data_IF_443440217149
#
_entry.id   IF_443440217149
#
_cell.length_a   1.000
_cell.length_b   1.000
_cell.length_c   1.000
_cell.angle_alpha   90.00
_cell.angle_beta   90.00
_cell.angle_gamma   90.00
#
_symmetry.space_group_name_H-M   'P 1'
#
loop_
_entity.id
_entity.type
_entity.pdbx_description
1 polymer ?
#
# COMPACT_ATOMS: atom_id res chain seq x y z
N UNK A 1 7.04 -16.58 17.47
CA UNK A 1 6.75 -14.77 18.12
C UNK A 1 7.33 -14.81 17.17
N UNK A 2 8.17 -13.69 16.70
CA UNK A 2 9.29 -12.95 16.08
C UNK A 2 9.28 -13.14 14.49
N UNK A 3 9.17 -14.77 14.32
CA UNK A 3 9.03 -15.29 12.90
C UNK A 3 8.20 -15.11 12.04
N UNK A 4 6.83 -14.51 12.28
CA UNK A 4 5.87 -13.99 12.34
C UNK A 4 5.79 -12.76 11.38
N UNK A 5 6.48 -11.63 12.43
CA UNK A 5 6.63 -10.56 11.49
C UNK A 5 7.12 -10.29 10.28
N UNK A 6 8.17 -11.88 9.64
CA UNK A 6 8.94 -11.40 8.90
C UNK A 6 7.79 -12.27 7.37
N UNK A 7 7.08 -11.91 8.00
CA UNK A 7 5.97 -12.95 6.79
C UNK A 7 5.11 -11.75 6.20
N UNK A 8 5.20 -10.55 7.41
CA UNK A 8 4.48 -9.35 6.95
C UNK A 8 4.66 -8.86 5.82
N UNK A 9 3.48 -8.84 4.41
CA UNK A 9 3.56 -7.71 3.91
C UNK A 9 3.17 -6.45 4.33
N UNK A 10 4.12 -5.68 3.46
CA UNK A 10 4.13 -4.10 4.59
C UNK A 10 3.99 -3.15 3.29
N UNK A 11 3.23 -2.33 3.09
CA UNK A 11 3.10 -1.76 1.80
C UNK A 11 2.88 0.08 2.50
N UNK A 12 3.94 1.07 1.79
CA UNK A 12 4.30 1.82 2.11
C UNK A 12 3.93 2.93 1.24
N UNK A 13 2.88 4.22 1.12
CA UNK A 13 2.31 4.99 -0.01
C UNK A 13 2.56 5.98 0.77
N UNK A 14 2.72 6.95 -0.47
CA UNK A 14 2.36 8.74 -0.36
C UNK A 14 1.96 8.94 -1.30
N UNK A 15 0.69 9.82 -1.25
CA UNK A 15 0.29 10.01 -2.83
C UNK A 15 0.08 11.73 -2.43
N UNK A 16 1.40 11.94 -3.54
CA UNK A 16 1.20 13.84 -3.38
C UNK A 16 1.46 14.16 -4.86
N UNK A 17 0.63 15.70 -5.17
CA UNK A 17 0.96 16.48 -6.13
C UNK A 17 0.36 15.15 -7.19
N UNK A 18 -0.12 14.42 -7.43
CA UNK A 18 -0.44 13.65 -8.76
C UNK A 18 0.80 12.37 -9.09
N UNK A 19 1.60 12.30 -7.44
CA UNK A 19 2.25 11.45 -7.78
C UNK A 19 2.11 10.02 -6.88
N UNK A 20 2.06 9.01 -7.24
CA UNK A 20 1.52 7.97 -5.79
C UNK A 20 3.81 7.54 -5.94
N UNK A 21 3.96 7.02 -4.06
CA UNK A 21 5.01 7.39 -4.20
C UNK A 21 4.84 5.43 -3.53
N UNK A 22 5.38 4.55 -3.71
CA UNK A 22 5.23 3.32 -3.33
C UNK A 22 6.30 2.09 -3.40
N UNK A 23 6.33 1.65 -2.08
CA UNK A 23 7.20 0.82 -1.47
C UNK A 23 6.55 -0.38 -0.43
N UNK A 24 6.83 -1.46 -1.59
CA UNK A 24 6.58 -2.83 -1.06
C UNK A 24 7.53 -3.60 -0.24
N UNK A 25 7.36 -3.96 0.71
CA UNK A 25 8.29 -4.92 2.00
C UNK A 25 7.81 -6.52 1.99
N UNK A 26 8.57 -7.50 1.88
CA UNK A 26 8.11 -8.58 2.86
C UNK A 26 9.06 -9.07 4.22
N UNK A 27 8.30 -8.70 5.16
CA UNK A 27 9.58 -9.21 6.32
C UNK A 27 10.78 -7.85 5.72
N UNK A 28 12.13 -8.10 6.01
CA UNK A 28 13.38 -7.80 6.15
C UNK A 28 13.47 -7.49 4.33
N UNK A 29 12.72 -7.78 3.31
CA UNK A 29 12.80 -7.57 1.59
C UNK A 29 12.33 -6.88 1.31
N UNK A 30 12.64 -5.71 0.75
CA UNK A 30 11.92 -4.73 -0.04
C UNK A 30 11.60 -5.43 -1.43
N UNK A 31 10.80 -5.62 -1.85
CA UNK A 31 10.15 -6.30 -2.96
C UNK A 31 9.83 -5.62 -4.66
N UNK A 32 9.65 -3.89 -3.65
CA UNK A 32 9.36 -2.83 -4.87
C UNK A 32 9.12 -1.78 -4.79
N UNK A 33 10.29 -0.61 -5.15
CA UNK A 33 9.90 0.77 -4.50
C UNK A 33 10.09 1.69 -6.23
N UNK A 34 9.15 2.33 -6.29
CA UNK A 34 8.69 2.97 -7.35
C UNK A 34 7.21 4.17 -7.03
N UNK A 35 7.58 4.84 -8.23
CA UNK A 35 6.65 6.02 -8.23
C UNK A 35 5.43 6.12 -9.37
N UNK A 36 4.64 6.04 -9.70
CA UNK A 36 3.46 6.06 -10.31
C UNK A 36 3.16 7.61 -10.67
N UNK A 37 2.70 8.16 -11.79
CA UNK A 37 1.89 9.36 -11.98
C UNK A 37 0.36 8.72 -11.66
N UNK A 38 -0.22 9.47 -10.89
CA UNK A 38 -1.95 8.97 -10.84
C UNK A 38 -2.40 10.30 -10.89
N UNK A 39 -3.40 10.72 -11.81
CA UNK A 39 -4.63 11.81 -11.77
C UNK A 39 -5.22 12.02 -10.45
N UNK A 40 -5.83 11.15 -9.85
CA UNK A 40 -6.65 11.00 -8.49
C UNK A 40 -6.45 9.73 -7.48
N UNK A 41 -6.68 9.85 -6.69
CA UNK A 41 -6.43 8.63 -5.77
C UNK A 41 -7.25 7.17 -6.19
N UNK A 42 -8.20 7.63 -6.59
CA UNK A 42 -8.55 5.92 -7.59
C UNK A 42 -7.63 5.27 -8.51
N UNK A 43 -6.97 6.40 -9.04
CA UNK A 43 -6.02 5.82 -10.18
C UNK A 43 -4.29 5.25 -9.45
N UNK A 44 -4.19 6.11 -8.06
CA UNK A 44 -3.65 5.64 -6.98
C UNK A 44 -3.98 3.72 -6.48
N UNK A 45 -4.76 4.18 -6.64
CA UNK A 45 -5.32 2.78 -5.69
C UNK A 45 -4.85 1.59 -7.14
N UNK A 46 -5.36 1.85 -8.41
CA UNK A 46 -5.14 1.04 -9.50
C UNK A 46 -3.98 0.22 -9.47
N UNK A 47 -2.73 1.48 -9.32
CA UNK A 47 -1.41 1.24 -9.23
C UNK A 47 -1.01 0.25 -7.85
N UNK A 48 -1.44 0.85 -7.07
CA UNK A 48 -1.25 -0.06 -5.64
C UNK A 48 -1.31 -2.03 -6.04
N UNK A 49 -2.49 -1.61 -6.21
CA UNK A 49 -3.44 -3.75 -6.48
C UNK A 49 -2.54 -3.72 -7.72
N UNK A 50 -2.16 -3.16 -8.83
CA UNK A 50 -1.49 -4.05 -10.03
C UNK A 50 0.01 -4.41 -9.45
N UNK A 51 0.73 -3.24 -8.76
CA UNK A 51 1.74 -4.07 -7.77
C UNK A 51 1.91 -5.18 -7.02
N UNK A 52 0.72 -5.18 -6.53
CA UNK A 52 0.28 -6.02 -5.76
C UNK A 52 0.06 -7.48 -6.47
N UNK A 53 -0.83 -7.11 -7.38
CA UNK A 53 -0.91 -8.63 -8.18
C UNK A 53 0.67 -8.67 -8.73
N UNK A 54 1.49 -8.35 -9.40
CA UNK A 54 2.37 -8.64 -9.76
C UNK A 54 3.24 -9.14 -9.03
N UNK A 55 3.38 -9.24 -7.62
CA UNK A 55 4.19 -9.76 -6.73
C UNK A 55 3.46 -10.95 -6.02
N UNK A 56 2.26 -11.09 -6.48
CA UNK A 56 1.47 -12.23 -5.90
C UNK A 56 1.22 -11.83 -4.06
N UNK A 57 1.20 -10.66 -4.15
CA UNK A 57 0.20 -10.13 -2.45
C UNK A 57 -1.13 -10.17 -2.39
N UNK A 58 -1.39 -10.69 -1.18
CA UNK A 58 -2.81 -10.60 -0.83
C UNK A 58 -3.38 -9.60 -0.04
N UNK A 59 -4.00 -8.33 -0.32
CA UNK A 59 -4.36 -7.14 0.21
C UNK A 59 -5.11 -7.44 1.42
N UNK A 60 -6.21 -8.73 1.47
CA UNK A 60 -6.66 -8.85 2.83
C UNK A 60 -5.66 -9.20 3.98
N UNK A 61 -4.73 -9.99 3.35
CA UNK A 61 -3.86 -10.14 4.94
C UNK A 61 -2.42 -9.13 4.80
N UNK A 62 -2.69 -7.91 4.03
CA UNK A 62 -1.74 -7.27 3.91
C UNK A 62 -1.96 -5.64 4.93
N UNK A 63 -0.97 -5.25 5.91
CA UNK A 63 -1.11 -4.03 5.96
C UNK A 63 -0.83 -2.94 5.05
N UNK A 64 -1.25 -1.98 4.48
CA UNK A 64 -0.79 -0.62 3.88
C UNK A 64 -0.69 0.64 5.10
N UNK A 65 0.50 1.37 4.52
CA UNK A 65 0.55 2.57 5.21
C UNK A 65 0.64 3.74 4.48
N UNK A 66 0.04 4.80 4.84
CA UNK A 66 -0.41 6.15 3.68
C UNK A 66 0.81 7.14 4.90
N UNK A 67 1.44 7.41 4.33
CA UNK A 67 2.44 8.60 5.14
C UNK A 67 1.87 9.61 4.59
N UNK A 68 0.61 9.98 3.94
CA UNK A 68 0.42 11.20 3.64
C UNK A 68 -1.42 11.18 4.03
N UNK A 69 -1.80 12.49 4.54
CA UNK A 69 -3.12 12.64 4.96
C UNK A 69 -4.50 11.56 4.21
N UNK A 70 -5.06 10.92 4.69
CA UNK A 70 -6.53 10.58 3.94
C UNK A 70 -7.58 10.89 4.54
N UNK A 71 -8.72 10.94 3.34
CA UNK A 71 -9.92 11.80 3.96
C UNK A 71 -10.87 10.31 4.39
N UNK A 72 -12.10 10.56 4.66
CA UNK A 72 -12.67 9.38 5.37
C UNK A 72 -12.87 8.46 4.21
N UNK A 73 -13.14 8.73 2.92
CA UNK A 73 -13.79 8.22 1.76
C UNK A 73 -12.58 7.14 1.33
N UNK A 74 -11.42 7.82 1.58
CA UNK A 74 -10.20 7.28 0.41
C UNK A 74 -9.63 6.06 1.62
N UNK A 75 -9.92 6.27 3.15
CA UNK A 75 -9.67 5.01 4.14
C UNK A 75 -10.56 4.39 4.27
N UNK A 76 -11.99 4.32 4.14
CA UNK A 76 -12.93 3.64 4.18
C UNK A 76 -12.53 2.77 2.49
N UNK A 77 -12.40 3.04 1.67
CA UNK A 77 -12.09 2.73 0.17
C UNK A 77 -10.96 2.00 0.47
N UNK A 78 -10.26 1.74 1.08
CA UNK A 78 -8.54 1.18 1.56
C UNK A 78 -9.19 -0.15 2.14
N UNK A 79 -10.13 0.24 3.63
CA UNK A 79 -10.32 -0.76 4.50
C UNK A 79 -11.16 -2.02 3.59
N UNK A 80 -11.99 -1.29 2.34
CA UNK A 80 -12.42 -2.59 1.97
C UNK A 80 -11.69 -4.01 1.47
N UNK A 81 -10.20 -3.82 0.82
CA UNK A 81 -9.73 -4.75 0.40
C UNK A 81 -8.45 -4.99 1.48
N UNK A 82 -7.37 -3.85 1.88
CA UNK A 82 -7.01 -4.04 2.96
C UNK A 82 -6.90 -4.40 4.39
N UNK A 83 -6.50 -5.53 5.11
CA UNK A 83 -6.53 -6.13 6.47
C UNK A 83 -6.34 -4.73 7.39
N UNK A 84 -5.56 -3.58 7.15
CA UNK A 84 -5.08 -2.95 8.09
C UNK A 84 -5.11 -1.83 7.08
N UNK A 85 -5.01 -0.63 7.56
CA UNK A 85 -4.86 0.92 7.24
C UNK A 85 -3.96 1.83 8.03
N UNK A 86 -3.12 2.13 7.73
CA UNK A 86 -2.54 2.80 9.09
C UNK A 86 -2.10 3.93 8.05
N UNK A 87 -1.62 5.33 9.44
CA UNK A 87 -2.05 6.34 8.70
C UNK A 87 -0.62 7.26 9.60
N UNK A 88 0.11 7.76 9.00
CA UNK A 88 1.61 7.83 9.70
C UNK A 88 1.93 9.06 9.96
#
# INVERSE_FOLDING_TARGET
DLPRLSDYNRILASYVDGVLYLAIAQGKSLLLCNTYKAQDFTTAEYFIFLAMKKLQLNPEVSTICFRTPLDEEEEMSLYRYFKNVEQI
#
